data_IF_005258316101
#
_entry.id   IF_005258316101
#
_cell.length_a   1.000
_cell.length_b   1.000
_cell.length_c   1.000
_cell.angle_alpha   90.00
_cell.angle_beta   90.00
_cell.angle_gamma   90.00
#
_symmetry.space_group_name_H-M   'P 1'
#
loop_
_entity.id
_entity.type
_entity.pdbx_description
1 polymer ?
#
# COMPACT_ATOMS: atom_id res chain seq x y z
N UNK A 1 38.86 14.98 11.62
CA UNK A 1 38.22 13.83 11.66
C UNK A 1 37.23 13.88 11.75
N UNK A 2 36.11 13.52 10.77
CA UNK A 2 34.39 13.39 11.11
C UNK A 2 34.78 11.65 10.30
N UNK A 3 34.30 11.20 11.47
CA UNK A 3 34.28 9.80 11.49
C UNK A 3 32.60 9.44 10.95
N UNK A 4 32.03 9.20 9.49
CA UNK A 4 30.91 8.37 9.32
C UNK A 4 30.28 6.81 9.99
N UNK A 5 30.15 7.31 11.30
CA UNK A 5 29.81 5.78 12.24
C UNK A 5 28.85 4.95 11.05
N UNK A 6 29.37 4.38 10.85
CA UNK A 6 28.64 2.74 9.81
C UNK A 6 27.77 2.43 11.35
N UNK A 7 26.64 2.47 11.48
CA UNK A 7 25.84 1.61 11.87
C UNK A 7 25.12 0.41 11.33
N UNK A 8 25.86 -1.10 11.56
CA UNK A 8 25.17 -2.26 11.05
C UNK A 8 23.83 -2.47 11.84
N UNK A 9 22.58 -2.38 11.48
CA UNK A 9 21.26 -3.00 11.51
C UNK A 9 21.12 -4.35 11.14
N UNK A 10 20.45 -5.29 12.10
CA UNK A 10 20.15 -6.21 11.94
C UNK A 10 18.93 -6.65 10.93
N UNK A 11 18.66 -7.38 10.76
CA UNK A 11 17.51 -8.48 9.24
C UNK A 11 16.14 -8.10 10.37
N UNK A 12 16.32 -8.88 11.89
CA UNK A 12 15.17 -8.67 12.70
C UNK A 12 15.00 -7.29 12.87
N UNK A 13 15.83 -6.59 13.69
CA UNK A 13 15.43 -4.88 13.34
C UNK A 13 14.86 -4.25 12.36
N UNK A 14 15.22 -4.34 11.07
CA UNK A 14 14.38 -3.90 9.84
C UNK A 14 13.08 -4.49 9.68
N UNK A 15 13.23 -6.00 9.62
CA UNK A 15 12.00 -6.52 9.40
C UNK A 15 10.43 -6.41 10.74
N UNK A 16 11.71 -6.05 12.41
CA UNK A 16 10.24 -5.08 13.14
C UNK A 16 9.67 -3.68 12.86
N UNK A 17 10.88 -3.12 12.25
CA UNK A 17 10.32 -1.76 11.85
C UNK A 17 8.77 -1.97 10.56
N UNK A 18 9.53 -2.82 9.65
CA UNK A 18 8.57 -3.19 8.78
C UNK A 18 7.14 -3.46 8.98
N UNK A 19 7.03 -4.63 10.41
CA UNK A 19 5.58 -4.83 10.54
C UNK A 19 4.59 -3.82 11.15
N UNK A 20 5.94 -3.07 12.37
CA UNK A 20 5.28 -2.19 13.32
C UNK A 20 4.35 -0.90 11.90
N UNK A 21 5.20 -0.67 11.38
CA UNK A 21 4.99 0.67 9.85
C UNK A 21 3.59 -0.11 9.35
N UNK A 22 3.36 -1.23 8.80
CA UNK A 22 2.50 -2.26 8.65
C UNK A 22 1.09 -2.46 9.31
N UNK A 23 1.14 -2.50 10.55
CA UNK A 23 0.41 -2.30 11.79
C UNK A 23 0.12 -1.56 11.85
N UNK A 24 0.54 0.01 11.85
CA UNK A 24 0.08 1.02 12.03
C UNK A 24 -0.89 2.01 11.11
N UNK A 25 0.02 1.38 9.67
CA UNK A 25 -0.96 1.53 8.16
C UNK A 25 -2.00 1.03 8.25
N UNK A 26 -2.49 0.21 8.45
CA UNK A 26 -3.93 -0.85 8.79
C UNK A 26 -4.57 -0.12 9.84
N UNK A 27 -4.04 -0.10 10.60
CA UNK A 27 -5.06 0.70 11.50
C UNK A 27 -5.41 2.23 11.02
N UNK A 28 -4.51 2.82 10.86
CA UNK A 28 -5.15 4.04 9.81
C UNK A 28 -5.99 4.39 8.44
N UNK A 29 -5.75 3.03 7.51
CA UNK A 29 -6.87 2.66 7.01
C UNK A 29 -8.16 2.25 7.58
N UNK A 30 -7.93 1.40 8.28
CA UNK A 30 -9.49 0.96 8.54
C UNK A 30 -9.62 2.47 9.64
N UNK A 31 -9.34 3.18 10.25
CA UNK A 31 -10.15 4.15 10.82
C UNK A 31 -10.42 5.16 9.33
N UNK A 32 -9.79 5.32 8.29
CA UNK A 32 -9.87 6.01 7.47
C UNK A 32 -11.60 5.38 6.51
N UNK A 33 -11.24 4.32 6.57
CA UNK A 33 -12.30 3.42 6.08
C UNK A 33 -13.74 4.07 6.72
N UNK A 34 -13.83 3.97 7.65
CA UNK A 34 -14.72 3.77 9.54
C UNK A 34 -15.11 5.17 9.12
N UNK A 35 -14.47 6.26 8.57
CA UNK A 35 -15.13 7.64 8.77
C UNK A 35 -16.27 7.62 7.26
N UNK A 36 -16.09 7.03 6.66
CA UNK A 36 -17.09 7.33 5.67
C UNK A 36 -16.74 8.51 4.80
N UNK A 37 -15.70 8.86 4.74
CA UNK A 37 -14.98 10.60 4.21
C UNK A 37 -13.78 9.73 3.51
N UNK A 38 -13.43 8.90 2.58
CA UNK A 38 -12.59 8.44 1.81
C UNK A 38 -12.85 8.25 0.90
N UNK A 39 -12.16 8.44 -0.41
CA UNK A 39 -12.14 7.68 -1.93
C UNK A 39 -11.02 6.84 -2.07
N UNK A 40 -11.86 5.83 -2.93
CA UNK A 40 -10.90 4.55 -3.01
C UNK A 40 -10.37 4.62 -4.89
N UNK A 41 -9.15 4.83 -4.86
CA UNK A 41 -8.68 4.32 -6.25
C UNK A 41 -8.32 3.26 -6.47
N UNK A 42 -8.28 2.28 -7.73
CA UNK A 42 -8.32 1.38 -8.00
C UNK A 42 -6.92 1.05 -9.16
N UNK A 43 -5.86 0.64 -8.77
CA UNK A 43 -4.84 0.81 -10.29
C UNK A 43 -4.40 -1.18 -10.47
N UNK A 44 -4.77 -1.05 -11.38
CA UNK A 44 -4.10 -2.32 -12.22
C UNK A 44 -3.29 -2.33 -12.94
N UNK A 45 -2.30 -3.16 -12.60
CA UNK A 45 -0.47 -2.92 -13.05
C UNK A 45 0.17 -4.16 -13.08
N UNK A 46 1.11 -4.49 -13.99
CA UNK A 46 1.49 -5.48 -14.11
C UNK A 46 2.80 -5.40 -14.24
N UNK A 47 3.38 -6.29 -13.36
CA UNK A 47 4.96 -6.83 -12.93
C UNK A 47 5.77 -7.50 -13.82
N UNK A 48 7.03 -6.91 -13.91
CA UNK A 48 7.37 -8.50 -14.22
C UNK A 48 8.64 -9.01 -13.12
N UNK A 49 8.03 -9.75 -12.67
CA UNK A 49 8.97 -10.38 -11.41
C UNK A 49 9.71 -11.98 -11.70
N UNK A 50 10.84 -11.02 -12.46
CA UNK A 50 11.88 -12.48 -12.76
C UNK A 50 12.69 -13.28 -11.84
N UNK A 51 12.92 -13.82 -11.65
CA UNK A 51 13.57 -15.37 -10.88
C UNK A 51 15.10 -14.53 -10.65
N UNK A 52 14.95 -14.72 -9.26
CA UNK A 52 16.95 -14.28 -8.96
C UNK A 52 17.31 -15.47 -9.18
N UNK A 53 17.33 -17.00 -9.36
CA UNK A 53 17.72 -18.12 -9.81
C UNK A 53 17.47 -18.38 -11.15
N UNK A 54 18.05 -18.48 -12.11
CA UNK A 54 17.69 -18.99 -13.40
C UNK A 54 17.25 -20.70 -13.82
N UNK A 55 16.01 -21.00 -13.86
CA UNK A 55 15.81 -22.23 -13.63
C UNK A 55 16.00 -22.74 -15.08
N UNK A 56 15.96 -24.13 -15.47
CA UNK A 56 15.84 -24.77 -16.56
C UNK A 56 14.46 -25.10 -17.56
N UNK A 57 13.40 -25.06 -16.77
CA UNK A 57 12.02 -24.81 -17.08
C UNK A 57 12.16 -23.26 -17.52
N UNK A 58 12.01 -23.17 -18.52
CA UNK A 58 11.37 -21.59 -19.05
C UNK A 58 9.99 -21.40 -18.87
N UNK A 59 9.60 -21.19 -17.67
CA UNK A 59 8.03 -20.53 -17.11
C UNK A 59 8.09 -19.11 -18.09
N UNK A 60 8.17 -19.12 -19.12
CA UNK A 60 8.21 -17.17 -19.16
C UNK A 60 6.83 -16.48 -18.88
N UNK A 61 6.35 -17.11 -17.63
CA UNK A 61 5.20 -16.11 -17.22
C UNK A 61 6.33 -15.58 -15.95
N UNK A 62 7.05 -14.48 -16.03
CA UNK A 62 7.87 -13.53 -15.06
C UNK A 62 6.12 -12.61 -14.94
N UNK A 63 5.17 -12.19 -16.23
CA UNK A 63 4.68 -11.07 -15.80
C UNK A 63 3.25 -11.13 -14.70
N UNK A 64 3.00 -10.58 -14.00
CA UNK A 64 1.68 -10.47 -12.71
C UNK A 64 1.32 -9.56 -12.80
N UNK A 65 0.04 -9.93 -12.87
CA UNK A 65 -1.22 -8.97 -12.95
C UNK A 65 -1.83 -8.78 -11.83
N UNK A 66 -1.88 -7.30 -10.90
CA UNK A 66 -1.56 -7.02 -9.44
C UNK A 66 -2.60 -5.97 -9.51
N UNK A 67 -3.14 -5.94 -8.64
CA UNK A 67 -4.17 -4.88 -8.17
C UNK A 67 -3.81 -4.17 -7.26
N UNK A 68 -3.55 -2.94 -7.14
CA UNK A 68 -3.05 -1.69 -5.83
C UNK A 68 -4.49 -0.91 -5.49
N UNK A 69 -4.35 -0.98 -4.49
CA UNK A 69 -5.78 0.11 -3.94
C UNK A 69 -4.93 1.48 -2.95
N UNK A 70 -5.38 2.71 -3.10
CA UNK A 70 -5.11 3.83 -2.72
C UNK A 70 -6.87 3.99 -1.98
N UNK A 71 -6.29 4.68 -0.46
CA UNK A 71 -7.42 5.10 0.33
C UNK A 71 -6.73 6.44 0.75
N UNK A 72 -7.21 7.55 0.54
CA UNK A 72 -7.71 8.74 1.10
C UNK A 72 -8.36 9.62 1.65
N UNK A 73 -8.47 10.64 2.12
CA UNK A 73 -9.75 11.35 2.90
C UNK A 73 -9.87 12.11 1.77
N UNK A 74 -11.11 12.57 1.69
CA UNK A 74 -11.80 13.70 1.41
C UNK A 74 -11.49 14.66 2.25
N UNK A 75 -11.39 15.76 1.58
CA UNK A 75 -10.66 16.82 1.98
C UNK A 75 -11.56 18.22 2.21
N UNK A 76 -11.50 19.20 2.20
CA UNK A 76 -12.07 20.47 2.36
C UNK A 76 -13.44 20.55 2.63
N UNK A 77 -13.70 19.90 3.77
CA UNK A 77 -14.60 20.14 4.58
C UNK A 77 -16.12 19.43 4.50
N UNK A 78 -15.87 18.54 3.26
CA UNK A 78 -16.49 16.80 2.57
C UNK A 78 -17.27 16.60 4.01
N UNK A 79 -18.51 16.70 4.62
CA UNK A 79 -19.37 15.90 4.96
C UNK A 79 -19.94 14.74 4.64
N UNK A 80 -20.21 13.92 5.49
CA UNK A 80 -21.13 12.72 5.16
C UNK A 80 -22.49 12.61 3.98
N UNK A 81 -23.15 13.92 4.69
CA UNK A 81 -24.03 14.62 3.99
C UNK A 81 -24.43 14.76 2.70
N UNK A 82 -22.73 15.81 2.41
CA UNK A 82 -22.26 15.69 0.89
C UNK A 82 -22.29 14.36 0.00
N UNK A 83 -21.73 13.37 0.10
CA UNK A 83 -22.01 11.75 0.04
C UNK A 83 -23.09 10.76 -0.26
N UNK A 84 -24.46 11.61 0.48
CA UNK A 84 -25.50 11.04 0.42
C UNK A 84 -26.40 10.65 -0.78
N UNK A 85 -25.50 11.00 -2.30
CA UNK A 85 -26.86 11.65 -3.42
C UNK A 85 -26.27 10.13 -3.83
N UNK A 86 -26.03 9.09 -3.43
CA UNK A 86 -26.37 7.73 -4.02
C UNK A 86 -27.73 7.25 -4.02
N UNK A 87 -28.88 8.22 -3.54
CA UNK A 87 -29.73 8.34 -3.90
C UNK A 87 -30.55 8.51 -5.33
N UNK A 88 -29.51 9.55 -5.35
CA UNK A 88 -29.96 10.37 -6.60
C UNK A 88 -29.42 10.05 -8.12
N UNK A 89 -28.32 9.23 -7.73
CA UNK A 89 -27.37 8.76 -8.76
C UNK A 89 -27.76 7.39 -9.45
N UNK A 90 -28.61 6.41 -9.25
CA UNK A 90 -29.50 5.27 -9.53
C UNK A 90 -30.85 5.23 -9.61
#
# INVERSE_FOLDING_TARGET
MLACIRVSISTETINGAIRSLSAESQNHLRTLGQSLLTSYAYDNFNVDLKPHVPTVEKSHDSLKHLTSRLIFPLKHGVTTKDLMCLQELW
#
